data_IF_433874365560
#
_entry.id   IF_433874365560
#
_cell.length_a   1.000
_cell.length_b   1.000
_cell.length_c   1.000
_cell.angle_alpha   90.00
_cell.angle_beta   90.00
_cell.angle_gamma   90.00
#
_symmetry.space_group_name_H-M   'P 1'
#
loop_
_entity.id
_entity.type
_entity.pdbx_description
1 polymer ?
#
# COMPACT_ATOMS: atom_id res chain seq x y z
N UNK A 1 20.43 -3.94 7.48
CA UNK A 1 19.98 -5.43 7.09
C UNK A 1 19.61 -5.43 5.45
N UNK A 2 20.06 -6.07 4.81
CA UNK A 2 19.52 -6.63 3.77
C UNK A 2 17.93 -7.31 4.00
N UNK A 3 17.32 -6.79 3.28
CA UNK A 3 16.11 -7.28 3.06
C UNK A 3 14.88 -7.37 1.81
N UNK A 4 13.94 -8.36 1.54
CA UNK A 4 13.41 -8.48 0.62
C UNK A 4 11.72 -8.83 1.31
N UNK A 5 10.65 -8.45 0.64
CA UNK A 5 9.15 -8.29 1.15
C UNK A 5 8.55 -9.10 -0.28
N UNK A 6 7.44 -9.80 0.56
CA UNK A 6 6.93 -10.98 -0.63
C UNK A 6 5.08 -10.48 0.05
N UNK A 7 4.76 -9.42 -0.56
CA UNK A 7 3.30 -9.55 -0.70
C UNK A 7 2.38 -10.53 -1.41
N UNK A 8 1.87 -11.25 -0.65
CA UNK A 8 0.80 -12.69 -1.12
C UNK A 8 -0.17 -12.03 -1.53
N UNK A 9 -1.06 -12.83 -2.53
CA UNK A 9 -2.09 -12.60 -2.88
C UNK A 9 -3.27 -12.78 -2.18
N UNK A 10 -4.26 -12.60 -2.42
CA UNK A 10 -5.35 -13.26 -1.81
C UNK A 10 -6.68 -11.88 -2.07
N UNK A 11 -6.85 -11.24 -3.10
CA UNK A 11 -8.23 -10.34 -3.39
C UNK A 11 -7.95 -9.22 -1.87
N UNK A 12 -9.74 -9.60 -1.04
CA UNK A 12 -9.62 -8.64 0.25
C UNK A 12 -8.52 -8.62 1.46
N UNK A 13 -7.83 -9.83 1.31
CA UNK A 13 -6.67 -10.24 2.16
C UNK A 13 -5.69 -8.80 2.00
N UNK A 14 -5.68 -8.36 0.75
CA UNK A 14 -4.56 -6.97 0.35
C UNK A 14 -4.49 -6.19 1.59
N UNK A 15 -5.44 -5.55 1.84
CA UNK A 15 -5.64 -4.87 3.00
C UNK A 15 -5.05 -5.04 4.62
N UNK A 16 -5.65 -6.25 4.62
CA UNK A 16 -4.82 -7.08 5.89
C UNK A 16 -3.40 -6.46 5.86
N UNK A 17 -3.14 -6.72 4.50
CA UNK A 17 -1.29 -6.36 4.19
C UNK A 17 -0.85 -4.82 4.23
N UNK A 18 -1.62 -4.28 3.50
CA UNK A 18 -1.38 -2.67 3.50
C UNK A 18 -1.57 -2.57 5.68
N UNK A 19 -2.35 -3.26 5.87
CA UNK A 19 -1.97 -2.71 7.77
C UNK A 19 -0.61 -3.32 8.28
N UNK A 20 -0.46 -4.45 8.03
CA UNK A 20 1.02 -4.91 8.24
C UNK A 20 1.89 -4.09 7.67
N UNK A 21 1.98 -3.76 6.78
CA UNK A 21 2.68 -2.80 6.03
C UNK A 21 2.91 -1.38 6.88
N UNK A 22 1.90 -0.85 7.24
CA UNK A 22 1.66 0.38 7.84
C UNK A 22 2.82 0.21 9.58
N UNK A 23 2.47 -1.09 10.32
CA UNK A 23 3.34 -1.22 11.23
C UNK A 23 4.57 -1.40 11.17
N UNK A 24 4.81 -2.54 9.81
CA UNK A 24 6.26 -2.71 9.40
C UNK A 24 7.17 -1.71 9.10
N UNK A 25 6.82 -1.16 8.03
CA UNK A 25 7.79 0.07 7.52
C UNK A 25 8.52 1.03 8.45
N UNK A 26 7.62 0.99 9.72
CA UNK A 26 8.70 2.42 10.39
C UNK A 26 9.55 1.21 11.21
N UNK A 27 9.25 0.12 11.77
CA UNK A 27 10.26 -1.01 12.26
C UNK A 27 11.47 -1.50 11.39
N UNK A 28 11.26 -1.33 10.13
CA UNK A 28 12.51 -1.71 9.03
C UNK A 28 13.09 -0.55 9.13
N UNK A 29 12.79 1.08 9.11
CA UNK A 29 13.20 2.23 9.05
C UNK A 29 14.05 2.32 10.52
N UNK A 30 13.68 1.97 11.94
CA UNK A 30 14.29 1.94 12.91
C UNK A 30 15.48 1.37 12.58
N UNK A 31 15.54 0.16 11.86
CA UNK A 31 16.10 -0.88 12.02
C UNK A 31 17.91 -0.63 11.02
N UNK A 32 17.29 0.44 10.34
CA UNK A 32 18.43 0.56 8.90
C UNK A 32 18.19 -0.57 7.85
N UNK A 33 17.05 -1.53 7.97
CA UNK A 33 16.68 -1.78 6.54
C UNK A 33 16.96 -1.77 5.69
N UNK A 34 18.01 -2.22 4.86
CA UNK A 34 17.95 -1.90 2.84
C UNK A 34 16.74 -3.05 2.71
N UNK A 35 16.37 -2.06 1.93
CA UNK A 35 15.18 -2.91 0.99
C UNK A 35 15.81 -3.43 -0.20
N UNK A 36 15.95 -4.32 -0.34
CA UNK A 36 16.94 -4.98 -2.05
C UNK A 36 15.68 -5.28 -3.08
N UNK A 37 14.78 -5.69 -2.75
CA UNK A 37 13.72 -6.26 -3.35
C UNK A 37 12.40 -6.02 -2.62
N UNK A 38 11.10 -6.27 -3.62
CA UNK A 38 9.86 -6.33 -3.42
C UNK A 38 8.74 -7.50 -4.28
N UNK A 39 8.19 -8.15 -3.90
CA UNK A 39 7.58 -9.12 -5.08
C UNK A 39 6.01 -9.37 -4.58
N UNK A 40 5.38 -9.43 -5.23
CA UNK A 40 3.86 -10.60 -5.24
C UNK A 40 3.02 -10.17 -5.86
N UNK A 41 2.15 -11.58 -5.97
CA UNK A 41 0.79 -12.21 -7.00
C UNK A 41 -0.10 -11.74 -6.66
N UNK A 42 -0.25 -11.05 -7.73
CA UNK A 42 -2.25 -10.78 -7.83
C UNK A 42 -2.50 -9.49 -7.40
N UNK A 43 -3.10 -9.09 -6.25
CA UNK A 43 -3.53 -8.17 -5.41
C UNK A 43 -1.99 -7.43 -4.71
N UNK A 44 -1.37 -8.75 -4.18
CA UNK A 44 0.22 -8.35 -3.61
C UNK A 44 0.87 -7.65 -4.47
N UNK A 45 0.82 -7.91 -6.00
CA UNK A 45 1.42 -7.19 -7.30
C UNK A 45 1.35 -6.07 -6.96
N UNK A 46 0.03 -5.65 -6.97
CA UNK A 46 -0.63 -4.32 -6.51
C UNK A 46 0.00 -3.80 -5.96
N UNK A 47 0.23 -4.41 -4.76
CA UNK A 47 0.74 -3.47 -2.92
C UNK A 47 2.33 -3.59 -3.46
N UNK A 48 2.99 -4.41 -3.91
CA UNK A 48 4.51 -3.88 -3.98
C UNK A 48 5.03 -3.15 -4.75
N UNK A 49 4.00 -2.75 -6.02
CA UNK A 49 4.59 -2.06 -6.99
C UNK A 49 3.98 -0.41 -6.43
N UNK A 50 3.34 0.13 -5.18
CA UNK A 50 2.69 1.02 -5.01
C UNK A 50 3.89 1.06 -3.71
N UNK A 51 4.23 0.11 -3.58
CA UNK A 51 5.62 0.42 -2.18
C UNK A 51 6.52 1.17 -2.94
N UNK A 52 7.20 0.13 -3.94
CA UNK A 52 8.26 0.30 -5.07
C UNK A 52 8.17 1.81 -5.68
N UNK A 53 7.48 2.20 -6.10
CA UNK A 53 7.30 3.91 -6.64
C UNK A 53 7.38 4.56 -5.23
N UNK A 54 7.36 4.37 -4.21
CA UNK A 54 7.20 5.40 -2.66
C UNK A 54 8.49 4.77 -2.18
N UNK A 55 9.33 3.84 -2.19
CA UNK A 55 10.80 3.24 -1.12
C UNK A 55 11.68 4.07 -0.96
N UNK A 56 11.59 5.26 -1.30
CA UNK A 56 12.68 6.33 -0.94
C UNK A 56 12.05 7.21 -0.03
N UNK A 57 10.38 6.87 0.20
CA UNK A 57 10.03 8.26 1.52
C UNK A 57 10.38 7.84 2.71
N UNK A 58 10.03 8.75 3.37
CA UNK A 58 10.08 8.00 5.47
C UNK A 58 9.16 7.14 5.50
N UNK A 59 8.16 7.14 5.24
CA UNK A 59 7.53 5.79 5.30
C UNK A 59 6.79 4.86 4.50
N UNK A 60 8.19 4.70 3.65
CA UNK A 60 8.22 3.15 2.45
C UNK A 60 6.95 3.35 1.90
N UNK A 61 6.16 4.12 1.77
CA UNK A 61 4.71 4.38 0.98
C UNK A 61 3.64 3.65 1.77
N UNK A 62 4.21 3.28 2.79
CA UNK A 62 2.56 3.06 3.96
C UNK A 62 1.50 3.61 3.96
N UNK A 63 1.66 5.03 3.62
CA UNK A 63 0.80 6.09 3.42
C UNK A 63 -0.16 6.22 1.75
N UNK A 64 0.49 5.96 1.40
CA UNK A 64 0.02 5.68 -0.09
C UNK A 64 -0.40 3.92 -0.48
N UNK A 65 -0.10 3.13 0.22
CA UNK A 65 -0.96 1.94 0.21
C UNK A 65 -1.68 1.68 1.04
N UNK A 66 -1.93 2.39 2.13
CA UNK A 66 -3.32 2.90 2.98
C UNK A 66 -4.29 3.51 2.12
N UNK A 67 -3.62 4.87 1.44
CA UNK A 67 -4.72 5.65 0.94
C UNK A 67 -5.27 5.26 -0.20
N UNK A 68 -4.71 4.21 -0.90
CA UNK A 68 -5.23 3.33 -2.54
C UNK A 68 -6.41 2.34 -1.61
N UNK A 69 -6.21 1.50 -0.64
CA UNK A 69 -6.94 0.81 0.03
C UNK A 69 -8.12 1.36 0.58
N UNK A 70 -8.31 2.30 1.34
CA UNK A 70 -8.98 2.93 2.02
C UNK A 70 -10.30 3.67 0.78
N UNK A 71 -9.59 4.93 -0.37
CA UNK A 71 -9.97 5.61 -0.95
C UNK A 71 -10.71 4.54 -2.37
N UNK A 72 -9.95 3.90 -3.01
CA UNK A 72 -10.01 3.39 -4.54
C UNK A 72 -10.57 1.56 -3.94
N UNK A 73 -9.93 1.15 -2.97
CA UNK A 73 -10.44 -0.70 -3.11
C UNK A 73 -11.70 -0.86 -2.06
N UNK A 74 -11.19 -0.70 -1.09
CA UNK A 74 -12.43 -0.78 -0.25
C UNK A 74 -13.64 0.47 -0.19
N UNK A 75 -13.72 1.14 -1.42
CA UNK A 75 -15.21 1.89 -1.96
C UNK A 75 -16.65 0.59 -1.87
N UNK A 76 -17.35 1.14 -1.22
CA UNK A 76 -19.04 0.42 -1.12
C UNK A 76 -19.11 -0.06 -2.31
N UNK A 77 -18.99 -1.55 -2.57
CA UNK A 77 -20.10 -1.93 -3.92
C UNK A 77 -21.53 -1.47 -3.20
N UNK A 78 -22.16 -0.65 -3.79
CA UNK A 78 -23.59 -0.48 -3.69
C UNK A 78 -23.99 -1.65 -4.40
N UNK A 79 -24.98 -2.72 -4.68
CA UNK A 79 -25.10 -3.89 -5.22
C UNK A 79 -25.54 -3.57 -6.59
N UNK A 80 -24.90 -3.69 -8.18
CA UNK A 80 -25.26 -3.63 -8.91
C UNK A 80 -25.00 -2.63 -10.17
N UNK A 81 -24.54 -1.45 -9.94
CA UNK A 81 -24.90 -0.20 -10.34
C UNK A 81 -23.01 0.14 -10.61
N UNK A 82 -22.59 -0.12 -11.48
CA UNK A 82 -21.43 0.43 -12.34
C UNK A 82 -21.19 2.28 -12.16
N UNK A 83 -21.50 2.99 -11.62
CA UNK A 83 -21.57 4.29 -10.98
C UNK A 83 -20.02 4.60 -9.98
N UNK A 84 -18.92 5.37 -10.62
CA UNK A 84 -17.75 6.20 -9.88
C UNK A 84 -18.06 6.68 -8.81
N UNK A 85 -18.50 5.90 -7.54
CA UNK A 85 -18.34 6.86 -6.21
C UNK A 85 -17.11 7.75 -6.36
N UNK A 86 -16.64 9.28 -6.24
CA UNK A 86 -15.93 9.83 -6.26
C UNK A 86 -15.04 10.01 -6.65
N UNK A 87 -14.28 10.87 -7.73
CA UNK A 87 -13.28 11.45 -7.62
C UNK A 87 -12.40 11.71 -6.66
N UNK A 88 -11.75 10.87 -5.90
CA UNK A 88 -10.98 10.89 -4.91
C UNK A 88 -9.41 10.84 -5.51
N UNK A 89 -8.76 11.80 -5.70
CA UNK A 89 -7.40 11.43 -5.90
C UNK A 89 -6.40 11.33 -5.07
N UNK A 90 -6.46 9.79 -4.89
CA UNK A 90 -5.20 8.95 -3.63
C UNK A 90 -3.67 9.31 -4.35
N UNK A 91 -3.97 9.32 -5.37
CA UNK A 91 -2.44 10.26 -5.96
C UNK A 91 -1.47 11.46 -5.64
N UNK A 92 -2.64 12.42 -5.37
CA UNK A 92 -2.40 13.54 -4.53
C UNK A 92 -2.04 13.40 -2.98
N UNK A 93 -2.66 12.43 -2.68
CA UNK A 93 -2.80 11.97 -0.91
C UNK A 93 -1.62 11.07 -0.96
N UNK A 94 -1.21 10.38 -1.93
CA UNK A 94 0.03 9.49 -1.67
C UNK A 94 1.17 10.29 -1.92
N UNK A 95 0.82 11.33 -2.66
CA UNK A 95 2.15 12.71 -2.70
C UNK A 95 2.34 13.18 -1.47
N UNK A 96 1.41 13.69 -0.69
CA UNK A 96 1.49 14.26 0.50
C UNK A 96 2.01 13.39 1.89
N UNK A 97 2.33 12.56 1.89
CA UNK A 97 3.17 11.61 2.78
C UNK A 97 2.62 11.58 3.84
N UNK A 98 0.89 11.94 4.36
CA UNK A 98 0.52 12.00 5.17
C UNK A 98 0.22 10.86 6.25
N UNK A 99 0.99 10.44 7.21
CA UNK A 99 1.13 9.65 8.67
C UNK A 99 0.00 10.56 9.35
N UNK A 100 -1.51 9.96 9.33
CA UNK A 100 -1.97 9.99 10.66
C UNK A 100 -1.78 8.96 11.92
#
# INVERSE_FOLDING_TARGET
MKTVVVFQGGGALGAFASGVWEALAPWLRERDARLIGLAGASIGAINAAVVAHRLHEPDLGAGCLSALWREQIASPSLPFCGWPIGDHDWRARCAAGMVS
#
